data_IF_532356025309
#
_entry.id   IF_532356025309
#
_cell.length_a   1.000
_cell.length_b   1.000
_cell.length_c   1.000
_cell.angle_alpha   90.00
_cell.angle_beta   90.00
_cell.angle_gamma   90.00
#
_symmetry.space_group_name_H-M   'P 1'
#
loop_
_entity.id
_entity.type
_entity.pdbx_description
1 polymer ?
#
# COMPACT_ATOMS: atom_id res chain seq x y z
N UNK A 1 -17.44 14.99 12.22
CA UNK A 1 -16.18 15.15 12.36
C UNK A 1 -15.30 15.46 11.79
N UNK A 2 -14.11 16.49 11.91
CA UNK A 2 -13.58 16.97 10.65
C UNK A 2 -12.63 15.67 10.45
N UNK A 3 -11.78 14.71 9.48
CA UNK A 3 -11.16 14.12 9.38
C UNK A 3 -10.17 14.24 9.05
N UNK A 4 -9.36 15.35 9.67
CA UNK A 4 -7.86 15.89 9.74
C UNK A 4 -7.01 15.03 9.12
N UNK A 5 -6.67 15.20 8.01
CA UNK A 5 -5.81 14.07 6.79
C UNK A 5 -4.40 14.55 7.47
N UNK A 6 -3.67 13.88 7.87
CA UNK A 6 -1.94 14.62 7.96
C UNK A 6 -1.01 14.28 6.83
N UNK A 7 -0.92 14.98 6.01
CA UNK A 7 0.49 14.51 5.43
C UNK A 7 1.96 15.22 5.47
N UNK A 8 2.66 13.77 5.70
CA UNK A 8 3.96 13.83 5.76
C UNK A 8 4.70 13.80 4.16
N UNK A 9 5.72 15.28 4.40
CA UNK A 9 6.33 14.83 3.44
C UNK A 9 7.96 14.79 3.60
N UNK A 10 8.30 13.37 2.88
CA UNK A 10 10.04 13.49 3.32
C UNK A 10 11.16 13.40 2.37
N UNK A 11 12.27 14.18 1.98
CA UNK A 11 12.67 14.23 1.18
C UNK A 11 14.00 13.60 1.77
N UNK A 12 14.63 12.41 1.13
CA UNK A 12 15.70 11.77 1.32
C UNK A 12 17.15 11.73 0.52
N UNK A 13 18.19 11.89 1.25
CA UNK A 13 19.35 11.86 0.90
C UNK A 13 19.41 11.13 -0.15
N UNK A 14 18.74 10.59 -0.95
CA UNK A 14 19.48 9.11 -1.90
C UNK A 14 20.00 9.68 -2.76
N UNK A 15 21.37 9.11 -3.10
CA UNK A 15 22.74 9.22 -3.91
C UNK A 15 21.82 9.03 -5.79
N UNK A 16 21.36 10.40 -6.55
CA UNK A 16 20.85 10.53 -7.40
C UNK A 16 21.33 9.96 -8.85
N UNK A 17 21.84 8.90 -9.17
CA UNK A 17 22.77 8.72 -10.12
C UNK A 17 22.13 7.86 -11.36
N UNK A 18 21.45 6.36 -11.08
CA UNK A 18 21.52 5.48 -11.97
C UNK A 18 20.59 4.40 -11.53
N UNK A 19 19.74 4.28 -10.31
CA UNK A 19 19.43 3.38 -10.25
C UNK A 19 17.94 3.92 -9.24
N UNK A 20 16.71 3.04 -10.29
CA UNK A 20 15.11 3.42 -9.90
C UNK A 20 15.02 3.19 -8.58
N UNK A 21 14.50 4.14 -7.56
CA UNK A 21 14.08 3.44 -5.97
C UNK A 21 12.47 3.03 -6.62
N UNK A 22 12.38 1.93 -5.13
CA UNK A 22 10.88 1.40 -5.20
C UNK A 22 11.45 1.62 -3.91
N UNK A 23 9.58 1.75 -3.41
CA UNK A 23 8.26 2.90 -2.30
C UNK A 23 7.68 1.73 -2.19
N UNK A 24 7.52 0.88 -1.26
CA UNK A 24 7.03 -0.01 -0.38
C UNK A 24 6.33 0.41 0.72
N UNK A 25 5.10 1.14 0.29
CA UNK A 25 4.20 1.56 1.73
C UNK A 25 3.19 0.30 2.29
N UNK A 26 2.79 0.29 3.50
CA UNK A 26 1.95 -0.78 3.84
C UNK A 26 1.55 0.43 4.54
N UNK A 27 -0.19 0.44 4.89
CA UNK A 27 -1.18 1.03 5.80
C UNK A 27 -2.01 0.50 6.07
N UNK A 28 -1.91 0.75 7.27
CA UNK A 28 -3.27 0.26 8.57
C UNK A 28 -4.38 1.24 8.79
N UNK A 29 -5.36 1.53 8.78
CA UNK A 29 -6.22 2.82 9.28
C UNK A 29 -7.89 2.10 9.45
N UNK A 30 -8.98 3.02 9.64
CA UNK A 30 -10.29 2.54 10.21
C UNK A 30 -10.84 1.82 8.72
N UNK A 31 -10.63 2.48 7.60
CA UNK A 31 -10.90 1.54 6.52
C UNK A 31 -10.08 0.84 6.17
N UNK A 32 -9.00 0.27 6.52
CA UNK A 32 -8.18 -0.93 5.69
C UNK A 32 -7.37 -1.14 6.84
N UNK A 33 -7.14 -2.79 6.48
CA UNK A 33 -7.26 -3.85 7.64
C UNK A 33 -7.83 -3.60 9.07
N UNK A 34 -8.90 -3.41 8.91
CA UNK A 34 -9.81 -3.57 10.16
C UNK A 34 -11.33 -4.75 9.63
N UNK A 35 -10.44 -5.89 10.26
CA UNK A 35 -11.59 -7.09 10.47
C UNK A 35 -12.69 -7.24 11.44
N UNK A 36 -12.42 -5.93 12.14
CA UNK A 36 -13.90 -5.81 13.32
C UNK A 36 -14.86 -5.42 12.40
N UNK A 37 -14.49 -4.41 11.86
CA UNK A 37 -15.27 -3.99 11.11
C UNK A 37 -15.86 -4.73 9.74
N UNK A 38 -15.74 -5.78 9.28
CA UNK A 38 -16.01 -6.36 8.16
C UNK A 38 -16.77 -7.45 9.46
N UNK A 39 -16.55 -8.00 10.56
CA UNK A 39 -17.44 -8.96 10.75
C UNK A 39 -18.94 -7.47 11.54
N UNK A 40 -18.60 -6.82 11.83
CA UNK A 40 -19.72 -5.96 11.81
C UNK A 40 -20.57 -5.58 10.75
N UNK A 41 -19.44 -5.29 9.57
CA UNK A 41 -20.99 -5.59 8.20
C UNK A 41 -21.24 -6.83 8.02
N UNK A 42 -20.85 -7.98 8.45
CA UNK A 42 -21.12 -8.81 8.09
C UNK A 42 -22.61 -9.86 9.53
N UNK A 43 -22.61 -8.60 10.56
CA UNK A 43 -23.79 -9.23 10.91
C UNK A 43 -23.30 -9.79 12.26
N UNK A 44 -22.21 -9.70 12.94
CA UNK A 44 -21.88 -10.08 14.10
C UNK A 44 -22.05 -11.67 14.46
N UNK A 45 -22.01 -12.28 13.34
CA UNK A 45 -22.04 -13.38 13.29
C UNK A 45 -21.22 -14.23 14.32
N UNK A 46 -21.12 -14.62 15.41
CA UNK A 46 -20.63 -15.61 16.56
C UNK A 46 -20.14 -16.77 15.70
N UNK A 47 -20.29 -17.49 14.60
CA UNK A 47 -20.15 -18.80 14.29
C UNK A 47 -19.76 -17.94 12.74
N UNK A 48 -18.80 -17.83 12.17
CA UNK A 48 -18.63 -17.68 10.79
C UNK A 48 -18.63 -18.77 9.75
N UNK A 49 -18.89 -19.02 8.78
CA UNK A 49 -18.70 -20.25 7.93
C UNK A 49 -17.03 -19.61 7.23
N UNK A 50 -16.92 -20.85 6.88
CA UNK A 50 -15.46 -20.54 6.18
C UNK A 50 -15.10 -19.66 5.19
N UNK A 51 -16.24 -19.35 4.36
CA UNK A 51 -15.83 -18.09 3.39
C UNK A 51 -15.46 -16.61 4.21
N UNK A 52 -17.02 -16.30 5.26
CA UNK A 52 -16.67 -15.12 6.28
C UNK A 52 -15.30 -15.42 6.85
N UNK A 53 -15.16 -16.93 7.13
CA UNK A 53 -13.70 -16.87 8.09
C UNK A 53 -12.59 -16.16 7.25
N UNK A 54 -12.47 -16.63 5.60
CA UNK A 54 -11.78 -16.24 4.66
C UNK A 54 -11.50 -14.59 4.46
N UNK A 55 -12.66 -14.04 4.12
CA UNK A 55 -12.83 -12.56 3.89
C UNK A 55 -12.04 -11.76 5.44
N UNK A 56 -12.50 -12.30 6.20
CA UNK A 56 -11.70 -11.67 7.56
C UNK A 56 -10.74 -11.84 7.83
N UNK A 57 -9.68 -13.26 7.31
CA UNK A 57 -8.76 -12.51 6.83
C UNK A 57 -7.61 -12.45 6.20
N UNK A 58 -8.55 -12.24 4.93
CA UNK A 58 -8.50 -11.25 4.02
C UNK A 58 -8.26 -9.39 4.35
N UNK A 59 -9.21 -9.02 5.03
CA UNK A 59 -9.50 -7.98 5.50
C UNK A 59 -8.74 -7.51 7.02
N UNK A 60 -7.49 -8.37 7.56
CA UNK A 60 -6.73 -8.38 8.30
C UNK A 60 -5.56 -7.75 7.98
N UNK A 61 -4.98 -7.95 6.43
CA UNK A 61 -3.85 -7.56 5.53
C UNK A 61 -3.41 -6.01 5.26
N UNK A 62 -2.81 -5.55 5.88
CA UNK A 62 -2.19 -3.80 5.56
C UNK A 62 -2.81 -3.85 4.09
N UNK A 63 -2.94 -2.29 3.54
CA UNK A 63 -3.04 -1.88 1.89
C UNK A 63 -1.57 -1.73 1.29
N UNK A 64 -0.75 -3.28 1.14
CA UNK A 64 0.51 -2.97 0.15
C UNK A 64 0.34 -1.69 -1.32
N UNK A 65 1.25 -0.73 -0.96
CA UNK A 65 1.28 -0.04 -2.70
C UNK A 65 2.62 0.43 -2.68
N UNK A 66 3.06 -0.06 -3.90
CA UNK A 66 4.54 0.54 -4.65
C UNK A 66 4.42 1.23 -5.74
N UNK A 67 6.02 2.44 -5.25
CA UNK A 67 5.69 3.37 -6.61
C UNK A 67 7.44 3.16 -6.80
N UNK A 68 7.37 4.17 -8.07
CA UNK A 68 8.41 4.17 -8.32
C UNK A 68 9.11 5.67 -7.79
N UNK A 69 10.22 5.88 -6.70
CA UNK A 69 10.10 7.44 -6.47
C UNK A 69 11.36 7.65 -6.74
N UNK A 70 12.35 8.73 -7.05
CA UNK A 70 13.75 9.42 -6.71
C UNK A 70 13.69 9.54 -5.45
N UNK A 71 13.48 11.02 -4.26
CA UNK A 71 14.07 10.76 -3.27
C UNK A 71 12.59 11.40 -2.32
N UNK A 72 11.80 11.68 -3.13
CA UNK A 72 10.68 12.43 -2.27
C UNK A 72 9.71 11.39 -2.30
N UNK A 73 8.67 11.20 -0.80
CA UNK A 73 7.85 10.37 -0.53
C UNK A 73 6.99 11.86 0.26
N UNK A 74 5.64 11.50 -0.29
CA UNK A 74 4.23 11.85 0.17
C UNK A 74 3.43 11.04 0.66
N UNK A 75 3.48 10.54 2.15
CA UNK A 75 2.49 10.09 2.89
C UNK A 75 1.29 10.50 3.40
N UNK A 76 -0.48 10.41 3.27
CA UNK A 76 -1.62 10.68 3.21
C UNK A 76 -2.05 9.67 4.37
N UNK A 77 -1.92 10.35 5.75
CA UNK A 77 -2.65 9.03 6.82
C UNK A 77 -4.11 9.88 7.52
N UNK A 78 -4.82 9.21 7.55
CA UNK A 78 -6.18 9.41 8.20
C UNK A 78 -6.06 9.37 9.31
N UNK A 79 -6.86 9.98 10.20
CA UNK A 79 -7.25 9.42 11.97
C UNK A 79 -6.51 7.64 12.37
N UNK A 80 -5.96 7.89 13.35
CA UNK A 80 -5.73 6.30 14.07
C UNK A 80 -4.77 5.65 12.69
N UNK A 81 -4.42 5.94 11.94
CA UNK A 81 -3.08 5.46 10.43
C UNK A 81 -1.98 5.32 10.95
N UNK A 82 -2.32 4.02 10.65
CA UNK A 82 0.07 3.79 10.30
C UNK A 82 0.17 3.34 9.50
N UNK A 83 1.48 3.82 8.87
CA UNK A 83 1.88 3.73 7.87
C UNK A 83 3.19 3.20 8.00
N UNK A 84 3.63 2.40 7.58
CA UNK A 84 5.22 1.49 7.40
C UNK A 84 5.69 1.83 5.86
N UNK A 85 6.45 2.31 5.34
CA UNK A 85 7.24 2.46 4.33
C UNK A 85 8.33 2.00 4.42
N UNK A 86 9.55 1.58 3.42
CA UNK A 86 10.28 0.61 2.83
C UNK A 86 10.90 1.42 1.68
N UNK A 87 12.10 1.98 1.39
CA UNK A 87 12.82 2.05 0.19
C UNK A 87 13.64 1.44 -0.24
N UNK A 88 14.27 0.73 -1.39
CA UNK A 88 15.18 -0.10 -1.98
C UNK A 88 15.29 0.64 -3.59
N UNK A 89 16.88 0.24 -3.52
CA UNK A 89 17.43 0.68 -5.13
C UNK A 89 17.32 -0.60 -5.68
N UNK A 90 16.62 -0.50 -6.66
CA UNK A 90 16.04 -1.91 -7.93
C UNK A 90 16.65 -1.26 -9.16
N UNK A 91 17.49 -2.18 -9.42
CA UNK A 91 18.04 -1.82 -11.10
C UNK A 91 16.71 -2.15 -12.16
N UNK A 92 16.39 -1.25 -12.65
CA UNK A 92 15.77 -1.85 -14.04
C UNK A 92 16.34 -2.15 -15.04
N UNK A 93 15.89 -3.96 -14.66
CA UNK A 93 16.20 -5.01 -15.45
C UNK A 93 14.75 -4.76 -16.68
N UNK A 94 15.03 -4.33 -17.70
CA UNK A 94 14.36 -3.84 -18.71
C UNK A 94 14.44 -5.04 -19.60
N UNK A 95 14.12 -6.16 -19.33
CA UNK A 95 13.71 -7.22 -20.35
C UNK A 95 13.53 -6.81 -21.60
N UNK A 96 14.27 -6.69 -22.55
CA UNK A 96 13.99 -6.35 -23.76
C UNK A 96 13.20 -7.19 -24.65
N UNK A 97 11.82 -8.12 -24.46
CA UNK A 97 11.47 -8.99 -24.33
C UNK A 97 9.75 -8.86 -25.48
N UNK A 98 9.25 -7.93 -25.42
CA UNK A 98 8.41 -7.33 -25.90
C UNK A 98 8.59 -6.08 -27.14
N UNK A 99 9.12 -6.52 -28.34
CA UNK A 99 8.50 -5.73 -29.07
C UNK A 99 6.82 -5.49 -29.67
N UNK A 100 6.43 -4.63 -29.21
CA UNK A 100 5.28 -4.30 -30.71
C UNK A 100 5.59 -4.08 -31.49
N UNK A 101 5.36 -4.97 -32.30
CA UNK A 101 4.98 -4.89 -33.31
C UNK A 101 4.06 -4.23 -34.46
N UNK A 102 4.30 -3.27 -34.37
CA UNK A 102 3.44 -2.13 -35.44
C UNK A 102 2.67 -3.19 -36.73
N UNK A 103 1.88 -3.45 -36.68
CA UNK A 103 0.92 -4.12 -37.35
C UNK A 103 0.96 -3.02 -38.45
N UNK A 104 1.89 -2.90 -39.38
CA UNK A 104 1.07 -2.20 -41.08
C UNK A 104 0.19 -3.07 -41.14
#
# INVERSE_FOLDING_TARGET
MTNSLLTVELELPLSSEKEANSLLIELVDEEVCNPLKVWHDLGENANPCEEEIALLRKSATPLVKTYRTDNFIKLELKANGVCYFEIKTTPINSDRGYKYGRLS
#
